data_IF_480545041864
#
_entry.id   IF_480545041864
#
_cell.length_a   1.000
_cell.length_b   1.000
_cell.length_c   1.000
_cell.angle_alpha   90.00
_cell.angle_beta   90.00
_cell.angle_gamma   90.00
#
_symmetry.space_group_name_H-M   'P 1'
#
loop_
_entity.id
_entity.type
_entity.pdbx_description
1 polymer ?
#
# COMPACT_ATOMS: atom_id res chain seq x y z
N UNK A 1 10.79 -7.64 -8.10
CA UNK A 1 10.21 -8.10 -6.68
C UNK A 1 10.96 -8.66 -5.90
N UNK A 2 10.94 -7.41 -4.54
CA UNK A 2 12.09 -7.34 -3.13
C UNK A 2 11.80 -8.80 -2.49
N UNK A 3 12.76 -9.57 -2.20
CA UNK A 3 12.76 -10.84 -1.87
C UNK A 3 13.77 -10.44 -0.41
N UNK A 4 13.35 -11.16 1.19
CA UNK A 4 14.52 -11.53 2.09
C UNK A 4 14.62 -12.60 2.61
N UNK A 5 15.37 -13.43 3.34
CA UNK A 5 15.76 -14.36 3.72
C UNK A 5 15.75 -14.54 5.17
N UNK A 6 15.20 -15.31 5.92
CA UNK A 6 16.27 -15.34 7.47
C UNK A 6 16.64 -16.74 7.57
N UNK A 7 17.88 -17.16 7.83
CA UNK A 7 18.92 -16.04 7.86
C UNK A 7 19.36 -15.50 7.03
N UNK A 8 19.84 -13.99 7.33
CA UNK A 8 20.44 -12.96 5.86
C UNK A 8 20.85 -13.44 5.37
N UNK A 9 22.09 -14.50 5.48
CA UNK A 9 22.51 -14.81 4.80
C UNK A 9 22.23 -15.91 3.31
N UNK A 10 21.24 -16.64 3.72
CA UNK A 10 20.76 -17.39 2.71
C UNK A 10 20.28 -16.00 1.59
N UNK A 11 19.56 -15.01 1.76
CA UNK A 11 19.21 -14.03 0.83
C UNK A 11 19.70 -14.40 -1.21
N UNK A 12 20.69 -14.26 -0.86
CA UNK A 12 21.38 -14.37 -2.71
C UNK A 12 21.11 -16.03 -3.05
N UNK A 13 21.69 -16.89 -2.14
CA UNK A 13 20.93 -18.31 -2.05
C UNK A 13 19.40 -18.40 -2.98
N UNK A 14 18.41 -18.13 -2.57
CA UNK A 14 16.71 -18.16 -2.43
C UNK A 14 16.56 -17.36 -3.29
N UNK A 15 17.33 -15.91 -3.72
CA UNK A 15 17.01 -15.33 -4.97
C UNK A 15 17.67 -15.97 -5.90
N UNK A 16 18.86 -16.92 -6.63
CA UNK A 16 18.63 -17.33 -7.65
C UNK A 16 17.94 -18.77 -7.72
N UNK A 17 17.46 -19.14 -6.74
CA UNK A 17 16.37 -20.58 -6.98
C UNK A 17 15.00 -19.96 -7.00
N UNK A 18 14.98 -19.04 -6.79
CA UNK A 18 13.53 -18.10 -7.16
C UNK A 18 13.63 -17.78 -8.32
N UNK A 19 14.51 -17.40 -9.17
CA UNK A 19 15.00 -16.97 -10.44
C UNK A 19 14.79 -17.90 -11.30
N UNK A 20 15.22 -19.01 -10.91
CA UNK A 20 15.28 -20.64 -11.68
C UNK A 20 13.89 -20.71 -12.06
N UNK A 21 13.31 -20.65 -10.81
CA UNK A 21 11.39 -21.19 -10.71
C UNK A 21 10.38 -20.23 -11.39
N UNK A 22 10.97 -18.97 -11.34
CA UNK A 22 9.58 -18.31 -11.84
C UNK A 22 10.12 -17.36 -12.71
N UNK A 23 11.72 -17.22 -13.66
CA UNK A 23 11.99 -16.51 -14.19
C UNK A 23 12.31 -14.83 -13.89
N UNK A 24 12.12 -14.42 -12.76
CA UNK A 24 11.96 -13.16 -12.67
C UNK A 24 12.86 -12.43 -11.62
N UNK A 25 13.62 -11.47 -12.12
CA UNK A 25 15.09 -10.55 -11.55
C UNK A 25 14.12 -10.49 -9.58
N UNK A 26 14.96 -10.90 -8.70
CA UNK A 26 14.50 -10.58 -7.24
C UNK A 26 15.75 -9.60 -7.37
N UNK A 27 14.87 -8.57 -6.36
CA UNK A 27 15.53 -7.55 -5.74
C UNK A 27 15.84 -7.76 -3.86
N UNK A 28 17.15 -8.14 -3.69
CA UNK A 28 17.43 -8.47 -2.03
C UNK A 28 17.34 -7.45 -1.22
N UNK A 29 16.73 -8.15 -0.06
CA UNK A 29 17.32 -6.80 1.12
C UNK A 29 17.44 -8.47 2.20
N UNK A 30 18.43 -7.37 2.66
CA UNK A 30 19.14 -8.47 4.21
C UNK A 30 17.96 -8.50 5.37
N UNK A 31 17.16 -7.16 5.42
CA UNK A 31 15.95 -6.98 6.64
C UNK A 31 14.72 -7.62 6.50
N UNK A 32 14.56 -8.41 6.72
CA UNK A 32 12.70 -8.91 6.49
C UNK A 32 12.20 -7.70 6.76
N UNK A 33 12.17 -7.11 7.97
CA UNK A 33 11.44 -5.62 8.07
C UNK A 33 11.29 -4.68 6.63
N UNK A 34 12.25 -4.75 6.52
CA UNK A 34 12.35 -4.02 4.51
C UNK A 34 11.21 -4.83 3.96
N UNK A 35 10.75 -6.12 4.21
CA UNK A 35 9.29 -6.49 3.08
C UNK A 35 8.28 -6.41 3.73
N UNK A 36 8.54 -6.36 5.23
CA UNK A 36 7.09 -6.36 6.35
C UNK A 36 6.59 -4.76 6.63
N UNK A 37 7.39 -3.72 6.53
CA UNK A 37 7.25 -2.23 6.70
C UNK A 37 7.50 -1.35 5.92
N UNK A 38 6.96 -1.98 4.14
CA UNK A 38 6.65 -1.37 2.92
C UNK A 38 5.60 -0.55 3.07
N UNK A 39 5.62 0.41 3.14
CA UNK A 39 4.42 1.15 3.09
C UNK A 39 3.70 0.83 1.88
N UNK A 40 2.27 -0.27 1.47
CA UNK A 40 1.74 -0.50 0.31
C UNK A 40 0.11 -0.72 0.57
N UNK A 41 -0.30 -1.60 0.04
CA UNK A 41 -1.97 -1.92 0.52
C UNK A 41 -2.33 -1.67 1.46
N UNK A 42 -1.74 -2.06 2.41
CA UNK A 42 -2.58 -2.09 4.47
C UNK A 42 -2.55 -0.16 4.68
N UNK A 43 -2.05 0.84 4.06
CA UNK A 43 -2.64 2.08 3.95
C UNK A 43 -3.13 2.52 2.74
N UNK A 44 -2.87 2.23 1.37
CA UNK A 44 -3.38 2.71 0.33
C UNK A 44 -4.63 2.42 0.07
N UNK A 45 -5.35 0.95 0.08
CA UNK A 45 -6.36 0.64 0.39
C UNK A 45 -7.56 1.16 1.42
N UNK A 46 -6.91 1.04 2.82
CA UNK A 46 -8.00 1.89 3.81
C UNK A 46 -8.19 2.87 3.27
N UNK A 47 -6.88 3.63 3.23
CA UNK A 47 -7.00 5.43 2.90
C UNK A 47 -7.67 5.59 1.89
N UNK A 48 -7.94 4.76 1.19
CA UNK A 48 -8.91 5.14 -0.69
C UNK A 48 -10.29 5.18 -0.04
N UNK A 49 -10.21 3.72 0.41
CA UNK A 49 -11.61 3.24 1.16
C UNK A 49 -12.47 4.06 2.06
N UNK A 50 -11.84 4.68 2.97
CA UNK A 50 -12.48 5.75 3.70
C UNK A 50 -12.78 7.09 3.11
N UNK A 51 -11.66 7.35 2.34
CA UNK A 51 -12.26 8.98 1.55
C UNK A 51 -13.06 8.93 0.32
N UNK A 52 -13.23 7.26 0.19
CA UNK A 52 -14.33 6.94 -1.32
C UNK A 52 -15.85 6.74 -0.50
N UNK A 53 -15.92 6.41 0.77
CA UNK A 53 -17.13 6.01 1.38
C UNK A 53 -17.23 6.67 2.97
N UNK A 54 -16.63 8.24 2.79
CA UNK A 54 -16.79 8.83 3.98
C UNK A 54 -18.26 9.82 3.92
N UNK A 55 -18.69 9.73 3.00
CA UNK A 55 -20.39 9.76 3.72
C UNK A 55 -21.04 8.70 3.70
N UNK A 56 -20.95 7.60 2.96
CA UNK A 56 -21.71 6.49 2.94
C UNK A 56 -22.43 6.04 4.22
N UNK A 57 -23.67 6.11 4.60
CA UNK A 57 -24.31 4.75 5.36
C UNK A 57 -25.21 4.36 4.84
N UNK A 58 -25.85 3.32 5.92
CA UNK A 58 -27.05 1.93 5.46
C UNK A 58 -28.12 2.66 4.52
N UNK A 59 -28.65 2.09 3.44
CA UNK A 59 -29.76 2.58 2.16
C UNK A 59 -28.97 3.54 1.63
N UNK A 60 -27.93 4.24 1.66
CA UNK A 60 -27.23 4.89 0.29
C UNK A 60 -27.05 3.73 -0.78
N UNK A 61 -27.38 3.68 -2.33
CA UNK A 61 -26.94 2.98 -3.06
C UNK A 61 -26.73 4.24 -4.35
N UNK A 62 -25.38 3.80 -4.65
CA UNK A 62 -24.65 4.33 -5.94
C UNK A 62 -25.00 3.97 -7.41
N UNK A 63 -25.13 4.90 -8.27
CA UNK A 63 -25.94 4.60 -9.70
C UNK A 63 -24.42 3.35 -10.19
N UNK A 64 -23.47 3.34 -10.19
CA UNK A 64 -22.34 3.20 -10.53
C UNK A 64 -21.15 2.97 -9.52
N UNK A 65 -20.14 1.83 -10.27
CA UNK A 65 -19.14 1.84 -9.59
C UNK A 65 -18.12 3.29 -9.38
N UNK A 66 -17.34 3.37 -8.54
CA UNK A 66 -16.20 4.13 -8.29
C UNK A 66 -14.91 3.53 -8.97
N UNK A 67 -14.35 4.34 -9.63
CA UNK A 67 -12.64 4.57 -10.05
C UNK A 67 -11.92 4.27 -8.69
N UNK A 68 -11.42 3.51 -8.49
CA UNK A 68 -10.61 3.10 -6.84
C UNK A 68 -9.57 4.18 -6.69
N UNK A 69 -8.26 4.17 -7.74
CA UNK A 69 -7.43 4.80 -7.83
C UNK A 69 -7.43 6.30 -8.09
N UNK A 70 -8.46 6.41 -10.06
CA UNK A 70 -8.43 7.81 -9.97
C UNK A 70 -9.70 8.59 -9.42
N UNK A 71 -10.31 7.57 -8.83
CA UNK A 71 -11.73 8.27 -7.50
C UNK A 71 -10.93 8.78 -6.11
N UNK A 72 -9.84 8.68 -6.03
CA UNK A 72 -8.71 9.21 -4.74
C UNK A 72 -9.68 10.23 -4.27
N UNK A 73 -10.12 10.72 -3.71
CA UNK A 73 -10.29 12.21 -2.94
C UNK A 73 -8.50 12.45 -2.17
N UNK A 74 -9.24 13.97 -1.73
CA UNK A 74 -8.45 14.37 -0.80
C UNK A 74 -8.33 14.17 0.39
N UNK A 75 -9.68 13.31 0.89
CA UNK A 75 -9.91 12.83 2.01
C UNK A 75 -8.83 11.64 2.02
N UNK A 76 -8.80 10.55 1.27
CA UNK A 76 -8.10 9.66 0.58
C UNK A 76 -6.72 10.17 0.79
N UNK A 77 -5.91 10.74 0.13
CA UNK A 77 -5.05 11.30 0.09
C UNK A 77 -4.30 11.71 0.78
N UNK A 78 -5.55 12.68 2.15
CA UNK A 78 -4.80 12.80 3.51
C UNK A 78 -4.31 11.86 4.49
N UNK A 79 -5.67 11.06 4.39
CA UNK A 79 -5.18 9.40 5.34
C UNK A 79 -4.16 8.72 5.21
N UNK A 80 -3.69 8.57 3.59
CA UNK A 80 -2.61 7.86 3.51
C UNK A 80 -1.21 8.54 3.42
N UNK A 81 -1.36 9.87 3.53
CA UNK A 81 -0.38 10.78 3.60
C UNK A 81 -0.15 10.54 5.30
N UNK A 82 -1.15 10.64 5.94
CA UNK A 82 -0.98 11.01 7.51
C UNK A 82 -0.32 9.42 8.03
N UNK A 83 -1.16 7.89 7.25
CA UNK A 83 -0.36 6.61 7.65
C UNK A 83 0.78 6.67 7.31
N UNK A 84 1.20 6.98 6.21
CA UNK A 84 2.74 6.98 5.69
C UNK A 84 3.91 8.12 6.53
N UNK A 85 3.31 8.95 7.02
CA UNK A 85 4.14 9.95 7.95
C UNK A 85 4.22 9.26 9.72
N UNK A 86 3.07 8.28 9.91
CA UNK A 86 3.48 7.49 11.24
C UNK A 86 4.48 5.85 11.13
N UNK A 87 4.41 5.62 9.43
CA UNK A 87 5.19 4.50 8.64
C UNK A 87 6.61 5.21 9.13
N UNK A 88 6.87 6.24 8.96
CA UNK A 88 8.47 6.89 9.14
C UNK A 88 8.51 7.22 10.13
N UNK A 89 7.94 7.67 10.96
CA UNK A 89 7.93 8.12 12.36
C UNK A 89 8.52 6.31 13.08
N UNK A 90 8.03 5.48 12.44
CA UNK A 90 8.34 4.17 12.99
C UNK A 90 9.62 3.51 12.82
N UNK A 91 9.54 3.79 11.17
CA UNK A 91 10.99 3.68 10.81
C UNK A 91 12.63 3.88 11.39
N UNK A 92 12.20 5.49 11.57
CA UNK A 92 13.02 6.46 12.62
C UNK A 92 13.62 5.93 13.68
N UNK A 93 12.47 5.51 14.74
CA UNK A 93 12.46 4.81 16.01
C UNK A 93 13.12 3.70 16.02
N UNK A 94 13.10 2.40 15.15
CA UNK A 94 13.23 1.49 14.68
C UNK A 94 15.07 1.56 14.53
N UNK A 95 15.04 2.66 13.93
CA UNK A 95 16.98 2.86 13.76
C UNK A 95 17.66 2.83 14.88
N UNK A 96 16.92 4.08 15.39
CA UNK A 96 17.36 4.77 16.47
C UNK A 96 17.68 3.46 17.88
N UNK A 97 16.99 2.37 17.53
CA UNK A 97 16.49 1.73 18.85
C UNK A 97 17.55 0.38 18.52
N UNK A 98 18.14 0.17 17.19
CA UNK A 98 18.13 -0.93 16.97
C UNK A 98 19.46 -0.09 15.92
N UNK A 99 20.97 0.48 16.26
CA UNK A 99 21.91 0.47 15.87
C UNK A 99 22.40 -0.41 14.26
N UNK A 100 22.40 0.31 12.94
CA UNK A 100 23.10 -0.77 11.87
C UNK A 100 21.64 -1.48 11.29
N UNK A 101 20.31 -1.06 11.54
CA UNK A 101 18.79 -1.41 10.86
C UNK A 101 19.11 -1.12 9.75
N UNK A 102 18.79 -1.74 8.68
CA UNK A 102 18.59 -1.66 7.45
C UNK A 102 17.02 -1.21 6.92
N UNK A 103 16.24 -0.15 6.72
CA UNK A 103 15.13 0.00 6.36
C UNK A 103 15.01 1.03 5.05
N UNK A 104 16.31 0.48 4.38
CA UNK A 104 15.86 1.82 2.99
C UNK A 104 14.65 1.51 1.93
N UNK A 105 13.87 0.43 2.27
CA UNK A 105 13.20 -0.18 1.15
C UNK A 105 11.38 1.04 1.51
N UNK A 106 11.85 1.09 2.92
CA UNK A 106 10.31 1.68 3.68
C UNK A 106 10.16 3.31 3.49
N UNK A 107 10.11 3.55 2.06
CA UNK A 107 10.01 5.06 1.37
C UNK A 107 8.36 5.86 1.86
N UNK A 108 8.43 7.35 1.89
CA UNK A 108 7.16 7.98 1.92
C UNK A 108 6.60 7.81 0.80
N UNK A 109 4.79 7.58 0.79
CA UNK A 109 4.11 6.83 0.35
C UNK A 109 4.70 7.65 -1.15
N UNK A 110 4.63 8.58 -1.34
CA UNK A 110 4.36 9.81 -2.36
C UNK A 110 6.22 9.62 -3.27
N UNK A 111 6.87 9.23 -2.59
CA UNK A 111 8.35 9.01 -3.31
C UNK A 111 8.43 7.49 -4.00
N UNK A 112 7.53 6.94 -2.98
CA UNK A 112 7.38 5.03 -3.53
C UNK A 112 6.64 5.02 -4.94
N UNK A 113 5.47 5.66 -4.83
CA UNK A 113 4.47 5.84 -6.20
C UNK A 113 5.60 6.36 -7.19
N UNK A 114 6.16 7.12 -7.13
CA UNK A 114 7.28 8.13 -8.36
C UNK A 114 7.92 7.23 -8.49
N UNK A 115 8.68 6.23 -7.10
CA UNK A 115 9.66 5.69 -8.12
C UNK A 115 9.09 4.15 -8.84
N UNK A 116 7.65 3.60 -8.12
CA UNK A 116 7.29 2.38 -8.54
C UNK A 116 6.69 2.84 -10.17
N UNK A 117 6.22 3.67 -10.64
CA UNK A 117 5.31 4.11 -11.58
C UNK A 117 5.82 5.33 -12.51
N UNK A 118 7.32 5.74 -12.70
CA UNK A 118 7.98 6.87 -12.78
C UNK A 118 7.62 7.54 -14.17
N UNK A 119 7.14 6.77 -15.44
CA UNK A 119 6.88 7.14 -16.80
C UNK A 119 5.18 6.71 -16.67
N UNK A 120 4.47 5.85 -15.66
CA UNK A 120 2.73 6.55 -15.79
C UNK A 120 2.42 7.52 -15.39
N UNK A 121 2.93 8.09 -14.51
CA UNK A 121 2.15 9.18 -13.97
C UNK A 121 2.21 10.62 -14.66
N UNK A 122 1.27 10.81 -14.58
CA UNK A 122 1.29 12.27 -15.74
C UNK A 122 1.44 13.63 -14.88
N UNK A 123 1.04 13.60 -13.44
CA UNK A 123 1.06 14.58 -13.11
C UNK A 123 1.77 14.01 -11.64
N UNK A 124 3.04 14.42 -10.66
CA UNK A 124 3.28 14.19 -9.80
C UNK A 124 3.35 14.84 -8.41
N UNK A 125 2.84 16.16 -8.97
CA UNK A 125 2.83 17.52 -7.71
C UNK A 125 2.51 17.08 -6.30
N UNK A 126 1.39 16.01 -6.46
CA UNK A 126 0.76 15.48 -4.81
C UNK A 126 0.76 14.05 -5.06
N UNK A 127 0.63 13.56 -3.65
CA UNK A 127 0.04 12.39 -3.82
C UNK A 127 -1.10 11.76 -4.28
N UNK A 128 -2.13 12.47 -4.05
CA UNK A 128 -3.47 12.44 -5.04
C UNK A 128 -3.26 12.63 -6.68
N UNK A 129 -2.14 13.49 -7.20
CA UNK A 129 -2.19 13.77 -8.32
C UNK A 129 -1.32 12.45 -8.93
N UNK A 130 -0.46 11.89 -8.68
CA UNK A 130 0.52 10.58 -8.48
C UNK A 130 -1.01 9.67 -8.89
N UNK A 131 -1.86 9.29 -8.03
CA UNK A 131 -2.48 8.34 -8.31
C UNK A 131 -3.84 8.27 -9.21
N UNK A 132 -4.07 9.69 -8.91
CA UNK A 132 -4.94 10.25 -10.50
C UNK A 132 -5.21 10.66 -11.67
N UNK A 133 -3.63 10.76 -11.86
CA UNK A 133 -3.02 10.92 -13.49
C UNK A 133 -2.01 9.30 -13.61
N UNK A 134 -1.86 8.11 -12.82
CA UNK A 134 -1.26 6.83 -13.32
C UNK A 134 -2.03 6.17 -13.88
N UNK A 135 -1.33 5.94 -15.39
CA UNK A 135 -2.35 5.27 -16.65
C UNK A 135 -2.47 4.22 -16.23
N UNK A 136 -1.30 3.43 -15.71
CA UNK A 136 -1.55 1.69 -14.51
C UNK A 136 -3.16 1.44 -14.23
N UNK A 137 -3.78 2.85 -13.39
CA UNK A 137 -4.56 2.75 -12.46
C UNK A 137 -6.22 2.13 -13.78
N UNK A 138 -5.59 3.01 -14.78
CA UNK A 138 -7.07 3.24 -16.09
C UNK A 138 -8.19 1.98 -15.52
N UNK A 139 -9.38 1.83 -15.51
CA UNK A 139 -10.47 0.71 -15.08
C UNK A 139 -10.30 0.14 -14.00
N UNK A 140 -9.47 0.58 -12.89
CA UNK A 140 -9.82 -0.18 -11.80
C UNK A 140 -10.41 0.45 -11.26
N UNK A 141 -11.72 -0.05 -10.34
CA UNK A 141 -13.16 0.02 -9.84
C UNK A 141 -12.62 -0.42 -8.29
N UNK A 142 -13.60 0.35 -7.79
CA UNK A 142 -13.51 0.27 -6.10
C UNK A 142 -14.48 -0.88 -5.69
N UNK A 143 -13.97 -1.84 -4.89
CA UNK A 143 -14.63 -3.05 -4.18
C UNK A 143 -16.47 -2.56 -3.88
N UNK A 144 -17.37 -3.08 -4.95
CA UNK A 144 -18.65 -2.76 -4.62
C UNK A 144 -19.19 -3.90 -5.27
N UNK A 145 -20.46 -4.47 -4.19
CA UNK A 145 -21.59 -5.09 -4.40
C UNK A 145 -22.53 -4.57 -5.21
N UNK A 146 -23.44 -5.49 -6.40
CA UNK A 146 -24.66 -5.05 -6.90
C UNK A 146 -25.35 -5.13 -6.37
N UNK A 147 -26.51 -4.15 -6.38
CA UNK A 147 -27.90 -4.37 -5.70
C UNK A 147 -28.73 -4.00 -6.60
N UNK A 148 -29.68 -3.99 -6.84
CA UNK A 148 -31.40 -4.00 -7.82
C UNK A 148 -31.15 -3.00 -8.34
N UNK A 149 -31.08 -1.82 -7.70
CA UNK A 149 -31.03 -0.36 -8.25
C UNK A 149 -29.56 0.46 -7.93
N UNK A 150 -28.25 -0.52 -7.95
CA UNK A 150 -26.71 -0.06 -8.43
C UNK A 150 -26.68 -0.37 -7.11
N UNK A 151 -25.38 -0.22 -6.72
CA UNK A 151 -24.24 -0.46 -5.87
C UNK A 151 -23.99 0.08 -4.36
N UNK A 152 -23.32 -1.03 -3.47
CA UNK A 152 -22.86 -0.24 -1.96
C UNK A 152 -21.71 -0.99 -1.78
N UNK A 153 -20.82 -0.22 -1.30
CA UNK A 153 -19.27 -0.45 -0.79
C UNK A 153 -19.08 -2.06 -0.27
N UNK A 154 -18.54 -2.81 -0.71
CA UNK A 154 -18.17 -4.21 -0.38
C UNK A 154 -16.87 -4.31 1.03
N UNK A 155 -17.59 -3.84 2.11
CA UNK A 155 -16.92 -4.09 3.70
C UNK A 155 -16.14 -5.48 3.55
N UNK A 156 -16.33 -6.25 3.26
CA UNK A 156 -15.85 -7.46 3.02
C UNK A 156 -14.88 -8.01 2.23
N UNK A 157 -14.15 -7.00 1.10
CA UNK A 157 -13.09 -7.12 0.14
C UNK A 157 -11.94 -7.32 0.82
N UNK A 158 -10.90 -8.01 0.47
CA UNK A 158 -9.69 -8.12 0.93
C UNK A 158 -9.27 -7.15 1.12
N UNK A 159 -9.31 -5.93 0.35
CA UNK A 159 -8.79 -4.28 0.60
C UNK A 159 -9.05 -3.95 2.67
N UNK A 160 -9.95 -4.82 2.90
CA UNK A 160 -9.83 -4.36 4.45
C UNK A 160 -9.63 -5.83 5.31
N UNK A 161 -10.19 -6.99 4.51
CA UNK A 161 -10.21 -8.32 5.49
C UNK A 161 -8.50 -8.86 5.30
N UNK A 162 -7.73 -8.74 4.82
CA UNK A 162 -6.16 -9.18 4.22
C UNK A 162 -5.13 -7.94 4.80
N UNK A 163 -5.62 -6.57 4.36
CA UNK A 163 -4.58 -5.78 4.32
C UNK A 163 -4.58 -5.16 6.22
N UNK A 164 -5.98 -5.04 6.54
CA UNK A 164 -5.82 -4.75 8.20
C UNK A 164 -5.08 -5.31 8.94
N UNK A 165 -5.99 -6.82 9.11
CA UNK A 165 -5.18 -7.90 9.90
C UNK A 165 -3.86 -8.20 9.96
N UNK A 166 -3.74 -8.36 8.66
CA UNK A 166 -2.25 -8.70 7.83
C UNK A 166 -1.04 -7.47 7.58
N UNK A 167 -1.35 -6.60 7.68
CA UNK A 167 -0.70 -5.28 7.46
C UNK A 167 -0.70 -4.00 8.25
N UNK A 168 -1.65 -3.30 8.36
CA UNK A 168 -1.65 -2.23 9.44
C UNK A 168 -1.54 -2.54 10.95
N UNK A 169 -2.33 -3.78 11.37
CA UNK A 169 -2.49 -4.07 12.56
C UNK A 169 -0.85 -4.31 12.70
N UNK A 170 -0.29 -4.81 12.11
CA UNK A 170 1.22 -5.20 12.51
C UNK A 170 2.10 -4.23 12.39
N UNK A 171 1.77 -3.34 11.62
CA UNK A 171 2.56 -1.70 12.22
C UNK A 171 2.21 -1.14 13.43
N UNK A 172 0.40 -1.33 13.78
CA UNK A 172 0.43 -0.73 14.98
C UNK A 172 0.87 -1.38 16.03
N UNK A 173 1.03 -3.03 16.00
CA UNK A 173 1.75 -3.56 17.20
C UNK A 173 3.22 -4.16 17.35
N UNK A 174 3.91 -3.51 16.21
CA UNK A 174 5.51 -2.66 16.23
C UNK A 174 5.73 -1.90 17.11
N UNK A 175 4.44 -0.85 16.54
CA UNK A 175 4.73 0.23 17.20
C UNK A 175 4.44 1.08 18.40
N UNK A 176 3.50 -0.22 18.88
CA UNK A 176 3.22 -0.31 20.50
C UNK A 176 4.68 -0.95 21.70
N UNK A 177 5.52 -1.49 20.68
CA UNK A 177 6.58 -2.32 21.83
C UNK A 177 7.77 -1.09 21.96
#
# INVERSE_FOLDING_TARGET
>A
IFLSALPAEAVQRVASRMYELIGVPMLTSRSFLNISLVPANQIVHPGVMCGLFEDWEEGVVYPKPFEFYHGMTERSAELVTAMSDECQALKRRLQELIPGLDLHLVWPMHEMIRHLYPEQIGDNSTLRSCFTSNKTYEGLLAPMIPVDDGFVPDFRSRYLTEDLPCGLVVFKGIAEL
#
